data_IF_649789375280
#
_entry.id   IF_649789375280
#
_cell.length_a   1.000
_cell.length_b   1.000
_cell.length_c   1.000
_cell.angle_alpha   90.00
_cell.angle_beta   90.00
_cell.angle_gamma   90.00
#
_symmetry.space_group_name_H-M   'P 1'
#
loop_
_entity.id
_entity.type
_entity.pdbx_description
1 polymer ?
#
# COMPACT_ATOMS: atom_id res chain seq x y z
N UNK A 1 -5.74 -14.64 -16.49
CA UNK A 1 -5.26 -15.29 -15.46
C UNK A 1 -6.27 -15.74 -14.46
N UNK A 2 -5.79 -16.92 -13.80
CA UNK A 2 -6.63 -17.46 -13.12
C UNK A 2 -6.18 -17.74 -11.78
N UNK A 3 -6.67 -17.15 -10.61
CA UNK A 3 -5.87 -17.08 -9.05
C UNK A 3 -7.16 -17.63 -8.95
N UNK A 4 -6.72 -18.36 -7.53
CA UNK A 4 -7.92 -18.56 -7.10
C UNK A 4 -7.68 -18.10 -5.89
N UNK A 5 -9.25 -17.64 -5.24
CA UNK A 5 -9.17 -16.57 -4.11
C UNK A 5 -7.92 -16.45 -3.24
N UNK A 6 -7.57 -17.43 -2.97
CA UNK A 6 -6.27 -17.36 -2.06
C UNK A 6 -5.15 -16.57 -2.44
N UNK A 7 -5.09 -16.56 -3.44
CA UNK A 7 -3.36 -16.09 -4.70
C UNK A 7 -4.26 -14.39 -4.35
N UNK A 8 -5.71 -14.39 -5.10
CA UNK A 8 -6.05 -13.22 -4.96
C UNK A 8 -5.97 -12.35 -4.24
N UNK A 9 -6.39 -12.51 -3.26
CA UNK A 9 -6.18 -12.21 -1.78
C UNK A 9 -4.79 -11.42 -1.47
N UNK A 10 -4.25 -12.65 -1.04
CA UNK A 10 -2.78 -12.45 -0.89
C UNK A 10 -2.44 -11.42 -1.31
N UNK A 11 -2.46 -11.63 -2.81
CA UNK A 11 -1.96 -10.20 -3.82
C UNK A 11 -2.41 -8.67 -3.21
N UNK A 12 -3.96 -8.77 -2.96
CA UNK A 12 -4.67 -7.39 -2.90
C UNK A 12 -4.19 -7.32 -1.69
N UNK A 13 -4.30 -7.81 -0.49
CA UNK A 13 -3.36 -8.11 0.50
C UNK A 13 -2.20 -6.82 0.89
N UNK A 14 -1.10 -7.46 0.20
CA UNK A 14 0.07 -7.02 -0.06
C UNK A 14 0.37 -5.60 -0.75
N UNK A 15 -0.51 -5.90 -2.12
CA UNK A 15 -0.44 -4.14 -2.88
C UNK A 15 -1.23 -3.04 -1.73
N UNK A 16 -2.42 -3.68 -0.87
CA UNK A 16 -2.80 -2.48 -0.05
C UNK A 16 -1.99 -1.65 1.04
N UNK A 17 -1.27 -2.72 1.77
CA UNK A 17 -0.59 -2.44 2.57
C UNK A 17 0.90 -1.75 1.79
N UNK A 18 1.24 -2.29 1.06
CA UNK A 18 2.24 -1.57 0.61
C UNK A 18 2.18 0.19 -0.29
N UNK A 19 0.88 0.37 -0.57
CA UNK A 19 -0.22 1.40 -1.06
C UNK A 19 0.01 2.06 0.55
N UNK A 20 -0.37 1.78 1.19
CA UNK A 20 -0.64 2.45 2.80
C UNK A 20 0.81 2.85 3.35
N UNK A 21 1.80 2.10 2.93
CA UNK A 21 3.22 2.62 3.34
C UNK A 21 3.15 3.93 2.60
N UNK A 22 3.33 3.59 1.40
CA UNK A 22 3.94 4.76 0.81
C UNK A 22 2.64 6.01 0.72
N UNK A 23 1.85 6.20 1.37
CA UNK A 23 1.05 7.27 1.44
C UNK A 23 1.12 7.84 2.54
N UNK A 24 1.90 6.76 3.83
CA UNK A 24 1.81 7.33 4.97
C UNK A 24 3.49 7.61 5.18
N UNK A 25 4.17 7.33 4.29
CA UNK A 25 5.45 7.95 3.95
C UNK A 25 5.69 9.52 3.43
N UNK A 26 4.77 9.65 2.33
CA UNK A 26 4.47 10.88 1.94
C UNK A 26 3.76 11.84 2.65
N UNK A 27 2.90 11.07 3.09
CA UNK A 27 2.23 12.63 4.29
C UNK A 27 3.31 12.78 5.29
N UNK A 28 4.27 11.53 5.80
CA UNK A 28 4.88 12.09 6.33
C UNK A 28 6.26 12.68 6.68
N UNK A 29 6.35 12.50 4.97
CA UNK A 29 7.49 13.82 4.55
C UNK A 29 6.95 15.35 4.13
N UNK A 30 5.96 15.05 3.78
CA UNK A 30 4.78 16.72 3.45
C UNK A 30 4.82 17.20 4.87
N UNK A 31 4.55 16.67 5.92
CA UNK A 31 4.45 16.83 6.86
C UNK A 31 5.56 17.77 7.93
N UNK A 32 6.94 17.01 7.17
CA UNK A 32 7.47 17.40 8.37
C UNK A 32 8.51 18.89 7.18
N UNK A 33 7.95 18.75 5.76
CA UNK A 33 8.93 19.54 5.14
C UNK A 33 7.97 20.83 5.07
N UNK A 34 6.84 20.19 4.69
CA UNK A 34 5.43 21.42 4.35
C UNK A 34 5.95 22.33 5.63
N UNK A 35 6.27 21.93 7.05
CA UNK A 35 5.84 22.79 8.03
C UNK A 35 6.73 24.32 8.30
#
# INVERSE_FOLDING_TARGET
>A
MITTGSTALDTALEIAIAVCLLITLVLLWRNYRGR
#
